data_IF_139583069105
#
_entry.id   IF_139583069105
#
_cell.length_a   1.000
_cell.length_b   1.000
_cell.length_c   1.000
_cell.angle_alpha   90.00
_cell.angle_beta   90.00
_cell.angle_gamma   90.00
#
_symmetry.space_group_name_H-M   'P 1'
#
loop_
_entity.id
_entity.type
_entity.pdbx_description
1 polymer ?
#
# COMPACT_ATOMS: atom_id res chain seq x y z
N UNK A 1 41.19 38.15 -10.00
CA UNK A 1 41.30 36.58 -9.83
C UNK A 1 39.51 36.82 -9.73
N UNK A 2 38.95 36.28 -11.15
CA UNK A 2 37.44 36.19 -10.83
C UNK A 2 37.37 34.58 -10.13
N UNK A 3 36.55 34.30 -9.12
CA UNK A 3 36.14 32.94 -8.32
C UNK A 3 35.64 31.92 -9.80
N UNK A 4 35.73 30.75 -10.07
CA UNK A 4 35.41 30.09 -11.13
C UNK A 4 34.05 29.90 -10.13
N UNK A 5 33.16 29.67 -11.40
CA UNK A 5 31.80 29.37 -10.97
C UNK A 5 31.90 27.79 -10.76
N UNK A 6 30.96 28.03 -9.67
CA UNK A 6 30.59 26.21 -9.16
C UNK A 6 30.15 25.54 -10.44
N UNK A 7 30.93 24.66 -10.94
CA UNK A 7 30.57 23.42 -12.23
C UNK A 7 29.23 22.99 -11.84
N UNK A 8 28.39 22.72 -12.94
CA UNK A 8 27.25 22.49 -12.39
C UNK A 8 27.37 21.06 -12.71
N UNK A 9 26.75 20.17 -11.55
CA UNK A 9 27.03 18.66 -12.12
C UNK A 9 26.29 18.20 -13.27
N UNK A 10 27.34 17.32 -13.61
CA UNK A 10 26.87 16.95 -15.70
C UNK A 10 25.99 15.82 -14.97
N UNK A 11 25.21 15.38 -16.27
CA UNK A 11 24.15 14.59 -15.86
C UNK A 11 24.60 13.32 -15.40
N UNK A 12 25.64 12.85 -15.86
CA UNK A 12 26.22 11.52 -15.14
C UNK A 12 26.90 11.36 -14.07
N UNK A 13 27.20 12.69 -13.26
CA UNK A 13 27.12 13.04 -11.82
C UNK A 13 26.26 12.90 -10.97
N UNK A 14 24.68 13.98 -11.94
CA UNK A 14 23.67 13.71 -11.20
C UNK A 14 23.21 12.54 -10.65
N UNK A 15 23.07 11.48 -12.19
CA UNK A 15 22.73 10.06 -11.80
C UNK A 15 23.44 8.67 -11.04
N UNK A 16 24.81 9.66 -10.80
CA UNK A 16 25.53 9.01 -9.79
C UNK A 16 24.88 9.30 -8.05
N UNK A 17 24.65 10.55 -8.19
CA UNK A 17 24.22 10.91 -6.55
C UNK A 17 23.15 10.34 -7.00
N UNK A 18 22.10 10.30 -7.61
CA UNK A 18 20.88 9.64 -7.71
C UNK A 18 20.69 8.33 -6.94
N UNK A 19 21.40 7.65 -7.65
CA UNK A 19 21.83 6.03 -7.23
C UNK A 19 22.15 5.79 -5.61
N UNK A 20 23.68 6.16 -5.62
CA UNK A 20 23.88 6.61 -3.84
C UNK A 20 22.44 6.72 -3.21
N UNK A 21 22.01 7.81 -3.67
CA UNK A 21 20.71 8.47 -2.47
C UNK A 21 19.45 7.47 -2.52
N UNK A 22 19.33 6.88 -3.47
CA UNK A 22 18.43 5.34 -3.85
C UNK A 22 19.04 4.14 -3.21
N UNK A 23 20.60 4.15 -3.57
CA UNK A 23 20.88 3.10 -2.38
C UNK A 23 20.67 3.17 -0.91
N UNK A 24 21.25 4.34 -0.36
CA UNK A 24 20.88 4.42 1.30
C UNK A 24 19.63 4.63 1.68
N UNK A 25 18.83 4.60 0.90
CA UNK A 25 16.99 4.72 0.83
C UNK A 25 16.42 3.13 0.86
N UNK A 26 16.86 2.34 0.10
CA UNK A 26 16.63 1.00 -0.32
C UNK A 26 17.35 0.17 1.34
N UNK A 27 18.83 0.26 1.42
CA UNK A 27 18.80 -0.51 2.57
C UNK A 27 18.04 -0.03 3.94
N UNK A 28 17.77 1.69 3.79
CA UNK A 28 16.86 1.66 5.07
C UNK A 28 15.58 1.01 5.25
N UNK A 29 15.24 1.04 4.13
CA UNK A 29 13.85 -0.16 4.08
C UNK A 29 13.97 -1.60 4.52
N UNK A 30 15.30 -1.84 3.71
CA UNK A 30 15.40 -3.34 3.88
C UNK A 30 15.98 -3.77 5.31
N UNK A 31 16.47 -2.63 6.39
CA UNK A 31 16.49 -3.00 7.77
C UNK A 31 15.25 -3.23 8.30
N UNK A 32 14.31 -2.02 8.20
CA UNK A 32 12.55 -1.91 9.08
C UNK A 32 12.18 -3.27 8.63
N UNK A 33 12.24 -3.86 7.14
CA UNK A 33 11.60 -4.87 6.84
C UNK A 33 11.89 -6.08 7.62
N UNK A 34 13.45 -6.46 7.63
CA UNK A 34 14.25 -6.93 8.57
C UNK A 34 13.88 -7.00 10.30
N UNK A 35 13.72 -5.68 11.07
CA UNK A 35 13.11 -5.47 11.95
C UNK A 35 11.85 -5.68 12.43
N UNK A 36 11.18 -5.90 10.94
CA UNK A 36 9.41 -6.84 11.48
C UNK A 36 8.82 -5.38 11.01
N UNK A 37 9.00 -4.57 10.20
CA UNK A 37 8.13 -3.34 10.08
C UNK A 37 6.69 -4.50 9.65
N UNK A 38 5.54 -3.94 9.61
CA UNK A 38 4.12 -4.32 9.22
C UNK A 38 3.50 -2.87 8.84
N UNK A 39 3.96 -1.50 9.26
CA UNK A 39 3.12 -0.54 8.49
C UNK A 39 4.10 0.16 7.75
N UNK A 40 3.33 1.16 7.03
CA UNK A 40 4.70 2.45 6.53
C UNK A 40 3.78 3.47 6.52
N UNK A 41 3.97 4.70 7.37
CA UNK A 41 3.43 6.21 7.07
C UNK A 41 4.01 6.59 5.76
N UNK A 42 2.78 7.11 5.11
CA UNK A 42 3.12 8.48 4.07
C UNK A 42 2.81 9.37 4.67
N UNK A 43 3.46 10.78 3.41
CA UNK A 43 2.69 12.02 3.55
C UNK A 43 4.07 12.61 5.22
N UNK A 44 4.60 12.10 5.39
CA UNK A 44 5.83 12.47 6.08
C UNK A 44 6.96 13.80 5.44
N UNK A 45 6.62 14.76 5.12
CA UNK A 45 7.36 16.03 4.99
C UNK A 45 7.06 16.97 5.81
N UNK A 46 8.33 17.03 6.21
CA UNK A 46 7.54 18.28 7.45
C UNK A 46 7.65 19.67 6.92
N UNK A 47 7.82 19.85 5.19
CA UNK A 47 7.74 21.00 4.58
C UNK A 47 6.40 21.32 4.30
N UNK A 48 5.28 20.38 4.32
CA UNK A 48 3.95 20.63 3.82
C UNK A 48 2.94 20.05 4.74
N UNK A 49 1.86 21.25 4.75
CA UNK A 49 0.66 20.25 5.86
C UNK A 49 0.28 19.08 4.95
N UNK A 50 0.79 18.43 4.79
CA UNK A 50 0.55 16.66 4.04
C UNK A 50 0.16 16.07 5.58
N UNK A 51 -1.01 15.45 5.35
CA UNK A 51 -1.81 15.10 6.40
C UNK A 51 -0.77 13.52 6.45
N UNK A 52 -0.13 12.89 7.33
CA UNK A 52 0.81 11.65 7.60
C UNK A 52 -0.75 10.57 8.02
N UNK A 53 -0.34 9.87 6.76
CA UNK A 53 -1.47 8.55 6.54
C UNK A 53 -0.68 7.32 6.99
N UNK A 54 -0.77 6.53 7.73
CA UNK A 54 -0.93 5.46 7.90
C UNK A 54 -1.34 4.26 6.87
N UNK A 55 -0.25 3.08 6.22
CA UNK A 55 -0.71 2.21 5.73
C UNK A 55 0.16 0.71 6.29
N UNK A 56 -0.77 -0.42 5.80
CA UNK A 56 -0.43 -1.59 5.94
C UNK A 56 0.83 -1.61 4.57
N UNK A 57 1.70 -2.07 4.63
CA UNK A 57 2.93 -2.58 3.89
C UNK A 57 2.33 -3.08 2.66
N UNK A 58 1.17 -3.64 2.34
CA UNK A 58 0.58 -4.87 1.74
C UNK A 58 -0.19 -3.66 0.84
N UNK A 59 -0.60 -2.81 1.27
CA UNK A 59 -1.49 -1.09 0.27
C UNK A 59 -1.04 -1.04 -0.84
N UNK A 60 -1.56 -1.29 -1.59
CA UNK A 60 -0.99 -0.92 -3.39
C UNK A 60 -1.03 0.71 -3.41
N UNK A 61 -1.46 1.36 -2.87
CA UNK A 61 -1.00 3.22 -2.55
C UNK A 61 0.61 3.35 -2.57
N UNK A 62 0.74 2.30 -1.68
CA UNK A 62 2.42 2.37 -1.24
C UNK A 62 3.34 1.84 -2.27
N UNK A 63 2.93 0.81 -3.38
CA UNK A 63 4.06 0.54 -3.97
C UNK A 63 4.70 1.96 -5.42
N UNK A 64 4.00 2.55 -5.78
CA UNK A 64 4.63 4.05 -6.22
C UNK A 64 5.69 4.63 -5.38
N UNK A 65 5.65 4.65 -3.84
CA UNK A 65 6.31 5.18 -2.81
C UNK A 65 7.76 4.48 -2.92
N UNK A 66 7.35 3.09 -2.50
CA UNK A 66 8.73 2.55 -2.40
C UNK A 66 9.36 1.54 -3.81
N UNK A 67 9.39 2.17 -5.52
CA UNK A 67 9.97 2.21 -6.27
C UNK A 67 10.47 3.42 -6.33
N UNK A 68 11.77 3.40 -6.01
CA UNK A 68 12.69 4.65 -5.36
C UNK A 68 13.44 5.12 -6.61
N UNK A 69 13.74 4.14 -8.01
CA UNK A 69 14.27 4.84 -9.20
C UNK A 69 12.93 5.31 -9.79
N UNK A 70 12.29 5.14 -9.75
CA UNK A 70 11.19 5.54 -10.80
C UNK A 70 10.70 6.78 -10.21
N UNK A 71 10.98 7.40 -8.81
CA UNK A 71 10.08 8.43 -8.56
C UNK A 71 11.61 9.44 -8.88
N UNK A 72 12.38 9.66 -9.09
CA UNK A 72 13.12 10.48 -9.43
C UNK A 72 13.36 10.80 -10.50
N UNK A 73 12.29 11.00 -11.16
CA UNK A 73 12.07 12.03 -12.49
C UNK A 73 12.89 12.98 -12.61
N UNK A 74 13.43 13.43 -14.38
CA UNK A 74 13.74 14.56 -14.71
C UNK A 74 14.01 15.93 -13.79
N UNK A 75 12.70 16.23 -13.41
CA UNK A 75 12.76 17.32 -12.50
C UNK A 75 13.28 17.49 -11.24
N UNK A 76 13.23 16.04 -10.73
CA UNK A 76 13.87 15.79 -9.47
C UNK A 76 15.18 15.72 -9.34
N UNK A 77 15.88 15.21 -10.92
CA UNK A 77 17.37 15.28 -11.16
C UNK A 77 17.77 16.55 -11.24
N UNK A 78 17.06 17.56 -11.72
CA UNK A 78 17.06 18.57 -12.06
C UNK A 78 17.59 19.53 -10.58
N UNK A 79 16.62 19.42 -10.04
CA UNK A 79 16.63 20.36 -8.65
C UNK A 79 17.76 19.48 -7.83
N UNK A 80 17.88 18.29 -7.93
CA UNK A 80 19.18 17.23 -7.00
C UNK A 80 20.51 17.81 -7.29
N UNK A 81 20.61 18.68 -8.80
CA UNK A 81 21.65 19.22 -9.53
C UNK A 81 22.16 20.60 -8.73
N UNK A 82 21.22 21.07 -9.08
CA UNK A 82 20.90 22.60 -7.77
C UNK A 82 21.10 22.80 -6.73
N UNK A 83 20.77 21.79 -6.00
CA UNK A 83 20.68 21.48 -4.29
C UNK A 83 20.84 20.32 -4.51
N UNK A 84 21.86 19.82 -4.07
CA UNK A 84 22.70 18.58 -3.26
C UNK A 84 22.04 17.85 -2.28
N UNK A 85 21.76 18.85 -1.28
CA UNK A 85 20.70 18.46 -0.55
C UNK A 85 19.07 17.99 -0.21
N UNK A 86 18.70 18.09 -1.76
CA UNK A 86 17.49 18.17 -2.01
C UNK A 86 17.32 16.18 -2.31
N UNK A 87 16.18 16.13 -1.23
CA UNK A 87 15.58 14.15 -0.89
C UNK A 87 14.28 14.70 -1.25
N UNK A 88 13.64 13.15 -1.47
CA UNK A 88 12.16 12.83 -2.03
C UNK A 88 11.84 12.46 -0.52
N UNK A 89 10.39 12.70 -0.14
CA UNK A 89 10.01 11.67 1.38
C UNK A 89 10.00 10.16 0.96
N UNK A 90 10.76 9.50 1.95
CA UNK A 90 10.40 8.61 1.97
C UNK A 90 9.67 7.81 3.15
N UNK A 91 8.87 7.14 2.93
CA UNK A 91 7.58 6.23 3.70
C UNK A 91 8.42 5.71 5.12
N UNK A 92 8.17 6.21 5.80
CA UNK A 92 8.77 5.55 7.19
C UNK A 92 8.38 4.25 7.00
N UNK A 93 8.73 3.19 7.55
CA UNK A 93 8.46 1.54 7.70
C UNK A 93 8.38 1.65 9.07
N UNK A 94 7.60 0.62 9.79
CA UNK A 94 7.68 0.90 11.63
C UNK A 94 6.89 -0.89 11.80
N UNK A 95 7.47 -0.84 12.68
CA UNK A 95 7.28 -2.20 13.46
C UNK A 95 5.21 -2.06 14.00
N UNK A 96 4.47 -3.01 14.28
CA UNK A 96 3.25 -3.03 15.04
C UNK A 96 3.56 -2.06 16.81
N UNK A 97 4.37 -2.28 17.12
CA UNK A 97 4.48 -1.92 18.50
C UNK A 97 4.62 -0.27 18.43
N UNK A 98 5.75 -0.08 17.42
CA UNK A 98 5.89 1.51 17.34
C UNK A 98 4.68 2.14 16.39
N UNK A 99 4.06 1.15 15.60
CA UNK A 99 2.54 1.98 15.00
C UNK A 99 1.49 2.16 16.31
N UNK A 100 1.74 1.69 17.27
CA UNK A 100 0.30 1.33 18.19
C UNK A 100 0.49 2.89 19.02
N UNK A 101 1.91 3.53 19.21
CA UNK A 101 2.12 4.59 19.66
C UNK A 101 2.26 5.97 18.86
N UNK A 102 2.18 6.13 17.42
CA UNK A 102 1.71 7.01 17.16
C UNK A 102 0.45 8.32 17.23
N UNK A 103 1.03 9.40 17.25
CA UNK A 103 0.30 9.97 17.38
C UNK A 103 0.16 10.99 15.93
N UNK A 104 -1.23 12.05 15.54
CA UNK A 104 -1.29 12.59 14.56
C UNK A 104 -1.05 12.19 13.55
N UNK A 105 -1.69 10.94 13.32
CA UNK A 105 -1.93 9.80 11.91
C UNK A 105 -2.97 9.51 11.70
N UNK A 106 -3.38 9.77 10.50
CA UNK A 106 -4.35 9.40 10.09
C UNK A 106 -4.17 7.79 9.64
N UNK A 107 -5.02 6.78 9.69
CA UNK A 107 -5.53 5.64 9.23
C UNK A 107 -5.75 5.55 8.22
N UNK A 108 -5.14 5.05 6.65
CA UNK A 108 -5.76 5.33 5.60
C UNK A 108 -7.18 3.95 5.55
N UNK A 109 -7.72 4.49 4.56
CA UNK A 109 -8.75 4.37 4.59
C UNK A 109 -9.17 2.97 3.75
N UNK A 110 -8.21 2.73 2.78
CA UNK A 110 -8.51 1.66 1.87
C UNK A 110 -7.73 0.45 2.72
N UNK A 111 -6.80 0.30 3.56
CA UNK A 111 -6.23 -0.86 4.02
C UNK A 111 -6.35 -0.90 5.15
N UNK A 112 -6.91 0.14 6.15
CA UNK A 112 -7.41 0.51 7.66
C UNK A 112 -6.50 -0.31 8.38
N UNK A 113 -4.91 0.23 8.55
CA UNK A 113 -4.34 -0.38 9.71
C UNK A 113 -4.39 -0.54 10.75
N UNK A 114 -4.83 -1.87 10.87
CA UNK A 114 -5.36 -2.26 12.53
C UNK A 114 -3.77 -2.13 13.53
N UNK A 115 -3.38 -1.21 13.67
CA UNK A 115 -2.79 -1.73 14.31
C UNK A 115 -2.27 -1.71 15.92
N UNK A 116 -3.23 -1.54 16.78
CA UNK A 116 -3.83 -2.49 18.03
C UNK A 116 -4.26 -4.20 18.59
N UNK A 117 -4.52 -4.81 17.06
CA UNK A 117 -4.22 -6.22 16.86
C UNK A 117 -4.73 -7.19 17.94
N UNK A 118 -5.54 -6.62 19.01
CA UNK A 118 -6.29 -7.58 20.08
C UNK A 118 -7.39 -8.33 19.33
N UNK A 119 -7.62 -9.22 18.61
CA UNK A 119 -8.69 -10.11 18.51
C UNK A 119 -9.21 -9.67 16.86
N UNK A 120 -9.54 -10.52 16.08
CA UNK A 120 -10.49 -10.17 15.06
C UNK A 120 -11.77 -9.82 15.76
N UNK A 121 -12.01 -8.60 15.71
CA UNK A 121 -13.47 -8.20 15.99
C UNK A 121 -14.13 -8.63 15.09
N UNK A 122 -15.08 -9.82 14.81
CA UNK A 122 -16.42 -9.68 14.08
C UNK A 122 -17.05 -8.22 14.41
N UNK A 123 -18.15 -7.16 13.58
CA UNK A 123 -18.96 -8.02 13.52
C UNK A 123 -19.18 -6.61 12.37
N UNK A 124 -18.49 -6.14 11.46
CA UNK A 124 -19.09 -5.42 9.84
C UNK A 124 -20.17 -6.34 9.26
N UNK A 125 -21.69 -6.37 9.96
CA UNK A 125 -22.64 -7.47 9.42
C UNK A 125 -23.05 -5.98 8.28
N UNK A 126 -22.71 -6.27 6.79
CA UNK A 126 -23.39 -5.36 5.78
C UNK A 126 -24.58 -6.45 5.12
N UNK A 127 -25.50 -6.04 4.35
CA UNK A 127 -25.84 -6.23 3.33
C UNK A 127 -24.97 -6.35 2.56
N UNK A 128 -25.31 -7.55 1.83
CA UNK A 128 -23.92 -7.79 0.52
C UNK A 128 -24.26 -6.91 -0.44
N UNK A 129 -24.98 -6.31 -0.86
CA UNK A 129 -25.31 -5.11 -1.88
C UNK A 129 -24.65 -3.33 -1.26
N UNK A 130 -24.16 -4.11 0.13
CA UNK A 130 -23.58 -2.66 0.30
C UNK A 130 -22.17 -3.00 0.37
N UNK A 131 -21.91 -4.13 -0.24
CA UNK A 131 -20.11 -3.84 -0.54
C UNK A 131 -20.23 -2.76 -1.71
N UNK A 132 -18.93 -2.30 -1.58
CA UNK A 132 -18.43 -0.77 -1.93
C UNK A 132 -16.98 -0.65 -1.90
N UNK A 133 -16.25 -0.41 -3.02
CA UNK A 133 -15.44 -0.06 -3.71
C UNK A 133 -14.19 -0.09 -2.47
N UNK A 134 -14.49 0.55 -1.11
CA UNK A 134 -13.71 0.59 0.03
C UNK A 134 -13.75 -0.50 0.75
N UNK A 135 -14.18 -1.68 0.35
CA UNK A 135 -14.58 -2.95 0.91
C UNK A 135 -13.64 -3.75 -0.06
N UNK A 136 -12.67 -3.59 -1.08
CA UNK A 136 -11.82 -3.91 -1.78
C UNK A 136 -10.70 -4.01 -0.71
N UNK A 137 -9.98 -5.55 -0.34
CA UNK A 137 -8.63 -5.58 0.38
C UNK A 137 -9.21 -6.52 1.83
N UNK A 138 -10.18 -5.83 2.42
CA UNK A 138 -10.62 -6.79 3.90
C UNK A 138 -11.13 -8.54 3.16
N UNK A 139 -11.08 -8.75 4.43
CA UNK A 139 -11.31 -10.29 4.67
C UNK A 139 -12.85 -10.52 4.78
N UNK A 140 -13.25 -11.41 3.65
CA UNK A 140 -14.42 -11.79 3.79
C UNK A 140 -14.44 -13.07 4.70
N UNK A 141 -15.61 -13.35 5.47
CA UNK A 141 -15.92 -14.25 6.56
C UNK A 141 -17.06 -14.78 6.35
N UNK A 142 -17.59 -16.23 6.71
CA UNK A 142 -18.31 -16.74 7.30
C UNK A 142 -18.76 -16.32 9.00
N UNK A 143 -20.06 -16.48 9.04
CA UNK A 143 -20.90 -16.44 10.74
C UNK A 143 -19.86 -16.43 11.23
N UNK A 144 -19.80 -17.78 11.10
CA UNK A 144 -18.60 -18.68 12.74
C UNK A 144 -17.26 -17.35 12.97
N UNK A 145 -17.27 -16.53 11.47
CA UNK A 145 -15.69 -16.30 11.41
C UNK A 145 -14.99 -16.77 10.87
N UNK A 146 -15.09 -17.72 9.81
CA UNK A 146 -13.95 -18.66 9.31
C UNK A 146 -13.46 -17.84 8.13
N UNK A 147 -12.63 -17.85 7.26
CA UNK A 147 -12.12 -16.87 6.52
C UNK A 147 -12.39 -16.96 5.16
N UNK A 148 -13.53 -16.43 4.29
CA UNK A 148 -13.40 -16.66 3.18
C UNK A 148 -13.05 -16.03 1.77
N UNK A 149 -11.80 -15.40 2.46
CA UNK A 149 -10.70 -14.69 1.48
C UNK A 149 -10.65 -13.31 1.47
N UNK A 150 -9.53 -12.35 1.19
CA UNK A 150 -9.68 -10.89 0.59
C UNK A 150 -10.30 -10.59 -0.48
N UNK A 151 -11.26 -9.51 -0.22
CA UNK A 151 -12.51 -9.08 -1.76
C UNK A 151 -11.16 -8.18 -2.45
N UNK A 152 -11.24 -9.23 -3.50
CA UNK A 152 -10.70 -8.42 -4.55
C UNK A 152 -11.60 -7.48 -5.65
N UNK A 153 -13.00 -7.93 -5.81
CA UNK A 153 -14.11 -6.72 -6.06
C UNK A 153 -15.56 -7.85 -5.67
N UNK A 154 -16.57 -6.40 -6.24
CA UNK A 154 -17.93 -6.74 -5.75
C UNK A 154 -18.62 -6.45 -7.07
N UNK A 155 -19.66 -6.83 -7.27
CA UNK A 155 -20.41 -6.59 -8.02
C UNK A 155 -22.04 -6.64 -7.89
N UNK A 156 -22.63 -5.69 -8.47
CA UNK A 156 -24.39 -6.09 -8.44
C UNK A 156 -24.81 -6.91 -9.72
N UNK A 157 -24.70 -8.11 -9.94
CA UNK A 157 -25.26 -8.48 -10.87
C UNK A 157 -27.18 -8.20 -11.43
N UNK A 158 -26.99 -7.99 -12.92
CA UNK A 158 -28.82 -8.11 -12.64
C UNK A 158 -29.07 -9.09 -14.16
N UNK A 159 -29.12 -10.27 -13.45
CA UNK A 159 -29.37 -11.25 -14.99
C UNK A 159 -30.52 -11.78 -15.17
N UNK A 160 -31.34 -11.67 -16.46
CA UNK A 160 -32.76 -12.02 -16.42
C UNK A 160 -32.36 -13.30 -16.35
N UNK A 161 -32.83 -14.24 -15.59
CA UNK A 161 -32.94 -15.76 -15.72
C UNK A 161 -34.01 -16.07 -17.18
N UNK A 162 -33.62 -17.64 -17.13
CA UNK A 162 -34.58 -18.11 -18.56
C UNK A 162 -35.77 -17.84 -18.76
N UNK A 163 -36.77 -17.79 -17.19
CA UNK A 163 -37.85 -17.97 -16.67
C UNK A 163 -38.29 -16.11 -16.84
N UNK A 164 -37.60 -15.22 -16.80
CA UNK A 164 -38.05 -13.76 -16.80
C UNK A 164 -37.77 -12.70 -15.84
N UNK A 165 -37.80 -13.53 -14.53
CA UNK A 165 -37.44 -12.48 -13.98
C UNK A 165 -36.12 -11.96 -13.54
N UNK A 166 -36.21 -11.10 -12.74
CA UNK A 166 -34.42 -10.34 -12.75
C UNK A 166 -34.29 -11.26 -11.32
N UNK A 167 -33.23 -11.53 -11.16
CA UNK A 167 -32.36 -12.37 -10.50
C UNK A 167 -30.87 -11.44 -10.25
N UNK A 168 -31.32 -10.29 -8.74
CA UNK A 168 -30.18 -9.64 -8.48
C UNK A 168 -29.90 -10.40 -7.87
N UNK A 169 -28.30 -10.16 -8.09
CA UNK A 169 -27.29 -11.07 -7.04
C UNK A 169 -25.76 -9.91 -7.18
N UNK A 170 -25.11 -10.47 -5.71
CA UNK A 170 -23.73 -9.75 -5.40
C UNK A 170 -22.73 -10.97 -5.62
N UNK A 171 -22.44 -10.67 -6.97
CA UNK A 171 -20.65 -11.65 -7.24
C UNK A 171 -19.81 -10.71 -6.06
N UNK A 172 -19.36 -11.56 -5.56
CA UNK A 172 -17.68 -10.93 -4.83
C UNK A 172 -16.69 -12.39 -5.00
N UNK A 173 -15.54 -11.66 -5.46
CA UNK A 173 -14.90 -12.55 -6.23
C UNK A 173 -13.57 -11.95 -4.67
N UNK A 174 -12.95 -12.88 -4.54
CA UNK A 174 -11.85 -13.07 -3.21
C UNK A 174 -11.15 -13.93 -4.14
N UNK A 175 -9.59 -13.83 -3.05
CA UNK A 175 -8.52 -14.23 -3.17
C UNK A 175 -8.58 -15.90 -3.38
N UNK A 176 -9.37 -16.80 -3.17
CA UNK A 176 -9.63 -18.01 -3.10
C UNK A 176 -10.47 -18.41 -3.48
N UNK A 177 -12.00 -17.29 -4.05
CA UNK A 177 -13.15 -18.25 -4.75
C UNK A 177 -13.88 -17.22 -5.06
N UNK A 178 -14.55 -17.14 -5.77
CA UNK A 178 -15.82 -16.22 -6.49
C UNK A 178 -17.11 -16.62 -5.48
N UNK A 179 -18.34 -16.01 -4.79
CA UNK A 179 -18.97 -15.71 -4.14
C UNK A 179 -20.25 -15.30 -4.53
N UNK A 180 -21.53 -15.45 -4.62
CA UNK A 180 -22.90 -15.22 -4.53
C UNK A 180 -23.32 -14.83 -3.97
N UNK A 181 -23.92 -14.18 -3.45
CA UNK A 181 -25.23 -13.57 -2.05
C UNK A 181 -26.08 -13.13 -2.69
N UNK A 182 -27.52 -13.19 -2.06
CA UNK A 182 -28.87 -12.29 -2.63
C UNK A 182 -28.42 -10.76 -1.80
N UNK A 183 -29.41 -9.93 -2.59
CA UNK A 183 -28.72 -8.30 -2.20
C UNK A 183 -29.11 -8.25 -0.90
N UNK A 184 -29.68 -8.72 -0.11
CA UNK A 184 -30.05 -8.35 1.43
C UNK A 184 -29.71 -9.41 2.57
N UNK A 185 -28.94 -10.70 1.98
CA UNK A 185 -27.90 -11.35 2.32
C UNK A 185 -27.07 -10.85 3.27
N UNK A 186 -26.85 -11.49 4.39
CA UNK A 186 -25.92 -10.54 5.22
C UNK A 186 -24.39 -10.82 4.84
N UNK A 187 -23.41 -10.25 4.51
CA UNK A 187 -22.08 -10.21 5.13
C UNK A 187 -21.21 -9.76 5.64
N UNK A 188 -20.50 -10.76 6.29
CA UNK A 188 -19.30 -10.60 7.55
C UNK A 188 -17.95 -9.79 6.90
N UNK A 189 -17.35 -8.51 7.30
CA UNK A 189 -16.28 -8.12 6.91
C UNK A 189 -15.44 -8.22 7.99
N UNK A 190 -14.11 -8.27 7.95
CA UNK A 190 -12.62 -8.42 8.98
C UNK A 190 -11.67 -7.26 8.87
N UNK A 191 -11.49 -6.71 9.53
CA UNK A 191 -10.02 -5.82 9.02
C UNK A 191 -8.85 -6.94 9.49
N UNK A 192 -8.51 -7.18 8.56
CA UNK A 192 -7.43 -8.16 8.38
C UNK A 192 -6.46 -8.38 9.26
N UNK A 193 -5.96 -8.97 9.90
CA UNK A 193 -4.53 -9.42 10.60
C UNK A 193 -3.94 -8.87 9.23
N UNK A 194 -2.57 -8.77 9.89
CA UNK A 194 -1.08 -8.67 8.96
C UNK A 194 -1.13 -9.86 8.11
N UNK A 195 -1.18 -10.07 6.58
CA UNK A 195 -0.88 -11.53 6.24
C UNK A 195 0.60 -11.79 5.41
N UNK A 196 1.16 -12.71 6.31
CA UNK A 196 2.68 -12.93 6.25
C UNK A 196 2.62 -13.23 4.66
N UNK A 197 2.27 -14.02 4.48
CA UNK A 197 2.38 -14.68 2.93
C UNK A 197 2.49 -13.24 1.78
N UNK A 198 1.99 -12.09 2.00
CA UNK A 198 0.85 -10.65 1.67
C UNK A 198 2.34 -10.48 1.55
N UNK A 199 2.60 -9.58 3.03
CA UNK A 199 4.41 -9.59 3.80
C UNK A 199 5.46 -10.05 2.40
N UNK A 200 5.55 -11.11 2.95
CA UNK A 200 6.73 -12.01 1.98
C UNK A 200 6.75 -11.41 0.19
N UNK A 201 5.32 -11.50 0.22
CA UNK A 201 5.16 -11.05 -1.31
C UNK A 201 5.57 -9.37 -1.76
N UNK A 202 5.40 -8.96 -0.87
CA UNK A 202 5.33 -7.67 -1.00
C UNK A 202 7.27 -6.88 -0.61
N UNK A 203 7.69 -8.18 0.62
CA UNK A 203 9.22 -7.88 0.64
C UNK A 203 9.87 -8.89 -0.65
N UNK A 204 9.66 -9.12 -1.44
CA UNK A 204 10.12 -10.05 -2.90
C UNK A 204 9.92 -8.50 -3.73
N UNK A 205 8.56 -8.16 -3.83
CA UNK A 205 8.34 -7.31 -4.83
C UNK A 205 9.37 -5.75 -4.33
N UNK A 206 9.59 -5.26 -3.05
CA UNK A 206 10.65 -4.47 -3.01
C UNK A 206 12.20 -5.21 -3.32
N UNK A 207 12.49 -6.04 -3.03
CA UNK A 207 13.71 -6.82 -3.99
C UNK A 207 14.14 -6.61 -5.03
N UNK A 208 12.81 -6.72 -6.19
CA UNK A 208 12.81 -6.85 -7.25
C UNK A 208 12.80 -5.20 -7.64
N UNK A 209 11.90 -4.08 -7.47
CA UNK A 209 11.96 -2.68 -7.54
C UNK A 209 12.80 -2.02 -7.14
N UNK A 210 13.40 -1.86 -5.86
CA UNK A 210 14.62 -1.78 -6.11
C UNK A 210 16.34 -2.40 -5.96
N UNK A 211 15.80 -3.38 -6.59
CA UNK A 211 17.46 -4.33 -7.52
C UNK A 211 17.79 -2.77 -8.70
N UNK A 212 16.92 -2.52 -9.29
CA UNK A 212 17.01 -1.37 -10.44
C UNK A 212 17.03 -2.48 -11.57
N UNK A 213 16.43 -3.63 -11.40
CA UNK A 213 16.43 -4.35 -12.12
C UNK A 213 14.68 -4.62 -13.40
N UNK A 214 15.16 -3.45 -14.01
CA UNK A 214 14.14 -3.55 -15.13
C UNK A 214 14.30 -4.44 -15.86
N UNK A 215 13.01 -5.21 -15.77
CA UNK A 215 13.30 -5.89 -16.96
C UNK A 215 13.95 -6.49 -17.98
N UNK A 216 14.73 -8.12 -17.95
CA UNK A 216 14.67 -8.76 -19.04
C UNK A 216 13.44 -9.00 -19.02
N UNK A 217 12.54 -8.85 -20.14
CA UNK A 217 11.66 -9.52 -21.39
C UNK A 217 11.31 -8.48 -22.01
#
# INVERSE_FOLDING_TARGET
MERPDPEQPTASDTDAMVNRIVAGELESLRQAFGDGAEFAVAGADASKDRERVLHRLECPVLEPHLDRHSRWDDRHRSRLAGDPDFRLPVPVLMTRESAQHLDGVRSCKICWPNVHGTDPKPLRQLQAKGLRPHHVGHMLSSEDGASLGTIIRSALQREPIFDGRPRDEVEVVTSWRTLYYAPTEPVYIWDLPTDDVAIERKIRLFQLLGSGLTQIN
#
